data_IF_913568825957
#
_entry.id   IF_913568825957
#
_cell.length_a   1.000
_cell.length_b   1.000
_cell.length_c   1.000
_cell.angle_alpha   90.00
_cell.angle_beta   90.00
_cell.angle_gamma   90.00
#
_symmetry.space_group_name_H-M   'P 1'
#
loop_
_entity.id
_entity.type
_entity.pdbx_description
1 polymer ?
#
# COMPACT_ATOMS: atom_id res chain seq x y z
N UNK A 1 11.92 -9.97 -17.49
CA UNK A 1 12.12 -8.79 -16.64
C UNK A 1 11.41 -9.14 -15.31
N UNK A 2 11.98 -8.81 -14.01
CA UNK A 2 11.42 -9.29 -13.06
C UNK A 2 11.19 -8.01 -11.83
N UNK A 3 10.66 -8.68 -11.11
CA UNK A 3 10.61 -7.96 -9.59
C UNK A 3 10.61 -8.78 -8.49
N UNK A 4 11.15 -7.84 -7.43
CA UNK A 4 11.67 -8.86 -6.38
C UNK A 4 11.30 -7.35 -5.18
N UNK A 5 11.15 -8.47 -3.91
CA UNK A 5 11.36 -7.61 -2.77
C UNK A 5 12.22 -8.29 -1.89
N UNK A 6 12.90 -7.29 -1.05
CA UNK A 6 13.53 -7.67 -0.08
C UNK A 6 13.31 -6.65 1.29
N UNK A 7 13.28 -7.10 2.55
CA UNK A 7 12.58 -6.74 3.68
C UNK A 7 13.18 -7.23 4.78
N UNK A 8 12.45 -6.89 6.18
CA UNK A 8 12.22 -6.86 7.11
C UNK A 8 10.54 -5.98 7.79
N UNK A 9 9.73 -6.77 8.47
CA UNK A 9 8.78 -6.12 9.12
C UNK A 9 8.76 -6.70 10.72
N UNK A 10 7.99 -6.11 11.41
CA UNK A 10 7.89 -6.48 12.64
C UNK A 10 7.35 -7.77 13.15
N UNK A 11 6.99 -8.51 11.95
CA UNK A 11 6.83 -10.05 12.10
C UNK A 11 8.32 -10.90 11.80
N UNK A 12 8.96 -10.64 11.53
CA UNK A 12 10.34 -11.45 11.41
C UNK A 12 11.55 -10.57 12.47
N UNK A 13 11.32 -9.36 12.41
CA UNK A 13 12.31 -8.78 13.18
C UNK A 13 12.32 -8.10 14.13
N UNK A 14 12.75 -7.91 15.16
CA UNK A 14 12.95 -6.95 16.58
C UNK A 14 13.09 -5.62 16.43
N UNK A 15 12.35 -5.08 17.32
CA UNK A 15 12.54 -3.50 16.99
C UNK A 15 13.89 -2.87 16.66
N UNK A 16 14.68 -2.95 17.46
CA UNK A 16 15.96 -2.86 17.30
C UNK A 16 17.18 -2.73 16.02
N UNK A 17 16.44 -3.90 15.37
CA UNK A 17 16.85 -4.51 14.04
C UNK A 17 16.06 -3.67 12.84
N UNK A 18 14.63 -3.07 13.27
CA UNK A 18 13.69 -2.16 12.76
C UNK A 18 14.40 -1.00 12.62
N UNK A 19 14.38 -0.26 14.06
CA UNK A 19 15.52 0.94 13.95
C UNK A 19 16.90 1.17 13.19
N UNK A 20 17.79 0.09 13.40
CA UNK A 20 19.03 0.11 12.31
C UNK A 20 19.24 -0.19 10.90
N UNK A 21 17.85 -0.37 10.56
CA UNK A 21 17.51 -0.59 8.83
C UNK A 21 16.80 0.77 8.63
N UNK A 22 16.09 1.08 9.32
CA UNK A 22 15.28 2.43 9.19
C UNK A 22 15.74 3.25 7.97
N UNK A 23 15.25 3.81 6.97
CA UNK A 23 15.54 4.81 5.89
C UNK A 23 14.89 6.18 6.61
N UNK A 24 15.53 7.36 7.37
CA UNK A 24 14.85 8.27 7.67
C UNK A 24 14.82 9.45 6.28
N UNK A 25 14.26 10.12 6.37
CA UNK A 25 13.88 11.30 5.50
C UNK A 25 15.30 11.93 4.69
N UNK A 26 16.11 11.60 5.74
CA UNK A 26 17.59 12.52 5.32
C UNK A 26 18.16 11.60 4.80
N UNK A 27 18.34 10.35 5.02
CA UNK A 27 19.03 8.97 4.18
C UNK A 27 18.78 8.26 2.79
N UNK A 28 17.29 8.58 2.86
CA UNK A 28 16.24 8.04 2.03
C UNK A 28 16.77 8.15 0.69
N UNK A 29 17.42 9.66 0.49
CA UNK A 29 17.65 9.77 -0.86
C UNK A 29 18.53 9.35 -1.43
N UNK A 30 19.92 9.68 -0.31
CA UNK A 30 21.44 8.63 -0.96
C UNK A 30 20.75 7.42 -1.21
N UNK A 31 20.07 6.67 -0.63
CA UNK A 31 19.89 5.24 -0.35
C UNK A 31 19.74 5.13 -1.70
N UNK A 32 18.08 5.38 -2.37
CA UNK A 32 17.45 5.66 -3.34
C UNK A 32 18.56 5.68 -4.48
N UNK A 33 19.49 6.79 -4.55
CA UNK A 33 20.62 7.32 -5.67
C UNK A 33 21.43 6.05 -5.96
N UNK A 34 21.65 5.85 -4.71
CA UNK A 34 23.34 4.77 -4.72
C UNK A 34 22.93 3.54 -4.84
N UNK A 35 21.46 2.81 -4.73
CA UNK A 35 20.85 1.86 -5.17
C UNK A 35 20.31 1.36 -6.48
N UNK A 36 20.26 2.90 -7.05
CA UNK A 36 20.32 2.93 -8.53
C UNK A 36 20.89 2.85 -9.66
N UNK A 37 22.48 3.07 -8.74
CA UNK A 37 23.40 3.26 -9.30
C UNK A 37 24.12 1.70 -9.26
N UNK A 38 23.27 0.90 -9.20
CA UNK A 38 23.72 -0.76 -8.83
C UNK A 38 23.64 -1.77 -10.14
N UNK A 39 24.27 -2.09 -10.85
CA UNK A 39 24.99 -2.51 -11.89
C UNK A 39 23.48 -3.29 -12.08
N UNK A 40 22.66 -4.32 -11.26
CA UNK A 40 22.05 -5.07 -11.33
C UNK A 40 21.07 -4.53 -11.01
N UNK A 41 20.49 -3.54 -10.61
CA UNK A 41 19.24 -2.65 -10.38
C UNK A 41 18.65 -2.04 -11.39
N UNK A 42 17.79 -2.20 -12.15
CA UNK A 42 17.32 -1.43 -13.05
C UNK A 42 15.85 -0.08 -12.88
N UNK A 43 15.59 -0.39 -11.32
CA UNK A 43 14.42 0.62 -11.11
C UNK A 43 14.71 0.09 -9.54
N UNK A 44 14.21 0.81 -8.78
CA UNK A 44 13.79 0.56 -7.12
C UNK A 44 12.81 1.72 -6.34
N UNK A 45 12.40 1.23 -5.31
CA UNK A 45 11.77 2.14 -4.27
C UNK A 45 11.95 1.50 -3.24
N UNK A 46 12.41 2.53 -2.13
CA UNK A 46 12.19 2.29 -0.74
C UNK A 46 10.91 2.40 0.33
N UNK A 47 10.35 1.66 0.77
CA UNK A 47 9.13 2.00 2.04
C UNK A 47 9.68 1.46 3.38
N UNK A 48 10.01 2.65 4.05
CA UNK A 48 10.80 2.80 5.40
C UNK A 48 9.59 3.40 6.24
N UNK A 49 8.98 2.47 7.20
CA UNK A 49 7.66 2.97 8.06
C UNK A 49 8.09 2.44 9.67
N UNK A 50 7.52 2.61 10.53
CA UNK A 50 7.63 2.31 11.73
C UNK A 50 7.84 0.73 12.28
N UNK A 51 7.24 0.01 10.80
CA UNK A 51 6.63 -1.53 11.19
C UNK A 51 7.51 -2.04 9.77
N UNK A 52 8.04 -1.53 8.94
CA UNK A 52 8.71 -2.29 8.04
C UNK A 52 9.50 -1.68 7.01
N UNK A 53 10.52 -2.70 6.97
CA UNK A 53 11.27 -1.40 5.73
C UNK A 53 11.61 -2.43 4.66
N UNK A 54 11.54 -2.38 3.34
CA UNK A 54 11.22 -3.27 2.07
C UNK A 54 11.52 -1.93 1.28
N UNK A 55 12.60 -3.16 0.32
CA UNK A 55 13.58 -2.40 -0.82
C UNK A 55 12.54 -3.09 -1.89
N UNK A 56 11.73 -2.55 -3.15
CA UNK A 56 11.19 -2.84 -4.18
C UNK A 56 12.38 -2.51 -5.15
N UNK A 57 13.02 -3.68 -6.32
CA UNK A 57 13.60 -4.00 -6.99
C UNK A 57 13.01 -4.68 -8.27
N UNK A 58 13.12 -3.63 -9.38
CA UNK A 58 13.19 -4.40 -10.64
C UNK A 58 14.32 -4.06 -11.42
N UNK A 59 14.68 -5.78 -12.01
CA UNK A 59 15.80 -5.99 -12.74
C UNK A 59 15.54 -6.95 -14.07
N UNK A 60 16.92 -7.24 -14.46
CA UNK A 60 16.83 -7.78 -16.10
C UNK A 60 16.27 -9.25 -16.00
N UNK A 61 15.60 -10.07 -16.70
CA UNK A 61 15.19 -11.47 -16.84
C UNK A 61 16.39 -11.93 -16.45
N UNK A 62 17.53 -11.95 -17.21
CA UNK A 62 19.02 -12.66 -17.38
C UNK A 62 19.78 -12.43 -16.25
N UNK A 63 19.62 -11.55 -15.51
CA UNK A 63 20.38 -11.58 -13.97
C UNK A 63 20.38 -12.92 -13.12
N UNK A 64 21.42 -13.49 -12.92
CA UNK A 64 21.20 -14.23 -11.31
C UNK A 64 20.71 -13.84 -10.16
N UNK A 65 19.27 -14.44 -10.57
CA UNK A 65 18.78 -13.92 -8.90
C UNK A 65 19.44 -13.87 -7.50
N UNK A 66 20.69 -15.36 -7.42
CA UNK A 66 21.33 -15.47 -5.86
C UNK A 66 22.15 -14.32 -6.26
N UNK A 67 23.07 -14.39 -7.05
CA UNK A 67 23.68 -12.26 -7.21
C UNK A 67 23.42 -11.93 -7.00
N UNK A 68 21.95 -10.94 -7.65
CA UNK A 68 21.32 -10.04 -6.78
C UNK A 68 20.91 -9.90 -5.29
N UNK A 69 20.58 -11.18 -5.14
CA UNK A 69 20.56 -10.90 -3.61
C UNK A 69 21.69 -10.70 -3.01
N UNK A 70 22.51 -11.23 -3.00
CA UNK A 70 24.06 -11.07 -2.12
C UNK A 70 24.56 -9.89 -2.36
N UNK A 71 24.26 -9.14 -4.05
CA UNK A 71 24.70 -7.93 -3.64
C UNK A 71 23.97 -6.78 -3.39
N UNK A 72 22.79 -6.69 -3.09
CA UNK A 72 21.52 -6.01 -2.20
C UNK A 72 21.78 -6.17 -1.10
N UNK A 73 22.20 -7.34 -0.16
CA UNK A 73 22.46 -7.77 0.83
C UNK A 73 23.65 -6.77 1.82
N UNK A 74 24.81 -7.03 0.93
CA UNK A 74 26.27 -6.55 0.68
C UNK A 74 26.00 -5.03 0.72
N UNK A 75 25.19 -4.30 0.15
CA UNK A 75 25.16 -3.07 -0.23
C UNK A 75 24.31 -2.44 0.92
N UNK A 76 23.19 -3.19 1.19
CA UNK A 76 22.50 -3.27 2.73
C UNK A 76 23.02 -3.05 4.13
N UNK A 77 24.02 -3.49 4.39
CA UNK A 77 24.83 -3.52 5.20
C UNK A 77 26.30 -2.70 5.18
N UNK A 78 26.31 -2.32 4.21
CA UNK A 78 27.59 -1.31 3.55
C UNK A 78 26.76 0.01 4.13
N UNK A 79 25.67 0.12 3.53
CA UNK A 79 24.81 1.31 3.70
C UNK A 79 24.67 1.71 5.09
N UNK A 80 24.44 0.82 5.93
CA UNK A 80 23.92 0.99 7.27
C UNK A 80 24.92 0.61 8.30
N UNK A 81 26.35 0.21 8.08
CA UNK A 81 26.87 -0.22 8.75
C UNK A 81 27.13 -1.48 9.75
N UNK A 82 26.11 -2.22 8.83
CA UNK A 82 25.78 -3.89 9.63
C UNK A 82 26.30 -4.91 9.14
N UNK A 83 26.57 -5.77 10.43
CA UNK A 83 26.69 -7.14 9.65
C UNK A 83 24.98 -7.98 9.20
N UNK A 84 24.74 -8.20 8.34
CA UNK A 84 23.35 -8.66 8.39
C UNK A 84 23.60 -10.26 8.28
N UNK A 85 24.61 -10.93 7.94
CA UNK A 85 24.87 -12.16 8.33
C UNK A 85 24.24 -12.52 9.99
N UNK A 86 24.50 -12.12 11.09
CA UNK A 86 23.37 -12.39 12.42
C UNK A 86 21.76 -12.15 12.27
N UNK A 87 21.20 -11.83 11.17
CA UNK A 87 20.09 -11.42 10.92
C UNK A 87 19.49 -12.13 9.95
N UNK A 88 20.37 -13.22 8.99
CA UNK A 88 19.71 -13.64 7.85
C UNK A 88 17.83 -14.40 8.29
N UNK A 89 17.88 -14.74 9.72
CA UNK A 89 16.55 -15.31 9.89
C UNK A 89 15.36 -14.55 9.70
N UNK A 90 15.71 -12.86 10.16
CA UNK A 90 14.58 -12.05 10.19
C UNK A 90 14.45 -11.42 8.88
N UNK A 91 15.62 -11.21 8.06
CA UNK A 91 15.54 -10.96 6.39
C UNK A 91 14.43 -11.77 5.28
N UNK A 92 13.37 -11.36 4.65
CA UNK A 92 13.21 -12.06 3.48
C UNK A 92 12.84 -11.59 2.32
N UNK A 93 13.00 -12.68 1.24
CA UNK A 93 12.82 -12.17 -0.13
C UNK A 93 11.42 -12.60 -0.76
N UNK A 94 10.90 -12.52 -1.72
CA UNK A 94 9.96 -12.22 -2.65
C UNK A 94 10.09 -12.02 -3.80
N UNK A 95 9.88 -12.91 -4.83
CA UNK A 95 10.16 -12.59 -6.34
C UNK A 95 9.03 -12.90 -6.80
N UNK A 96 8.31 -12.32 -8.13
CA UNK A 96 7.41 -12.32 -9.56
C UNK A 96 6.09 -12.37 -8.38
N UNK A 97 5.64 -13.18 -9.20
CA UNK A 97 4.31 -13.05 -8.47
C UNK A 97 4.01 -12.92 -6.95
N UNK A 98 4.68 -13.31 -6.19
CA UNK A 98 5.22 -13.23 -4.27
C UNK A 98 5.43 -11.66 -4.36
N UNK A 99 6.41 -11.17 -4.76
CA UNK A 99 6.37 -10.03 -4.35
C UNK A 99 5.39 -8.91 -4.57
N UNK A 100 4.67 -9.08 -6.09
CA UNK A 100 3.80 -8.33 -6.11
C UNK A 100 2.26 -8.25 -5.34
N UNK A 101 1.67 -9.69 -4.99
CA UNK A 101 0.96 -10.05 -3.97
C UNK A 101 1.56 -8.93 -2.78
N UNK A 102 2.63 -9.61 -2.36
CA UNK A 102 3.26 -9.18 -1.11
C UNK A 102 2.65 -7.19 -0.80
N UNK A 103 3.37 -6.64 -2.22
CA UNK A 103 3.17 -5.07 -1.97
C UNK A 103 1.25 -4.69 -2.24
N UNK A 104 0.76 -5.46 -3.17
CA UNK A 104 -0.57 -5.22 -3.09
C UNK A 104 -0.85 -5.68 -2.07
N UNK A 105 -0.65 -6.40 -0.98
CA UNK A 105 -1.46 -6.56 0.59
C UNK A 105 -0.97 -5.81 1.48
N UNK A 106 0.55 -5.03 1.45
CA UNK A 106 0.76 -4.11 1.91
C UNK A 106 -0.04 -2.65 1.90
N UNK A 107 0.03 -2.77 0.62
CA UNK A 107 -0.83 -1.05 -0.12
C UNK A 107 -2.08 -1.37 0.49
N UNK A 108 -2.91 -2.20 0.58
CA UNK A 108 -4.26 -2.53 0.79
C UNK A 108 -4.45 -2.33 2.36
N UNK A 109 -3.24 -2.75 3.02
CA UNK A 109 -3.45 -2.36 4.72
C UNK A 109 -3.32 -3.85 5.03
N UNK A 110 -3.28 -5.39 4.86
CA UNK A 110 -3.64 -6.66 5.17
C UNK A 110 -2.56 -7.28 5.71
N UNK A 111 -1.30 -6.51 5.61
CA UNK A 111 -0.27 -6.97 5.86
C UNK A 111 0.36 -6.14 7.14
N UNK A 112 -0.70 -5.11 7.37
CA UNK A 112 -0.24 -4.21 8.19
C UNK A 112 -0.73 -5.03 9.66
N UNK A 113 0.14 -4.02 11.24
CA UNK A 113 -0.08 -4.63 12.32
C UNK A 113 -1.53 -4.80 12.66
N UNK A 114 -2.08 -3.49 12.19
CA UNK A 114 -3.81 -3.03 12.42
C UNK A 114 -4.65 -3.41 11.11
N UNK A 115 -4.62 -4.28 10.30
CA UNK A 115 -5.14 -4.78 9.64
C UNK A 115 -6.17 -3.41 8.88
N UNK A 116 -6.02 -3.04 7.19
CA UNK A 116 -6.86 -1.90 6.91
C UNK A 116 -6.43 -0.26 7.18
N UNK A 117 -5.19 -0.11 8.03
CA UNK A 117 -4.81 1.21 8.22
C UNK A 117 -4.56 1.84 7.07
N UNK A 118 -5.25 3.12 7.14
CA UNK A 118 -5.12 3.92 6.09
C UNK A 118 -4.15 4.77 5.60
N UNK A 119 -3.20 5.13 6.55
CA UNK A 119 -1.73 5.76 6.66
C UNK A 119 -0.96 4.71 5.51
N UNK A 120 -0.67 3.44 5.60
CA UNK A 120 -0.18 2.80 4.97
C UNK A 120 0.04 2.96 2.71
N UNK A 121 -0.97 3.23 2.80
CA UNK A 121 -1.62 3.43 1.54
C UNK A 121 -0.75 4.89 0.92
N UNK A 122 -0.98 6.01 1.64
CA UNK A 122 0.07 7.28 1.85
C UNK A 122 1.22 7.42 2.27
N UNK A 123 2.08 6.32 2.66
CA UNK A 123 3.23 6.02 3.13
C UNK A 123 3.99 5.41 1.45
N UNK A 124 3.35 4.51 1.31
CA UNK A 124 3.57 3.98 -0.13
C UNK A 124 3.26 4.73 -1.51
N UNK A 125 2.65 6.08 -1.30
CA UNK A 125 2.25 6.48 -2.67
C UNK A 125 3.31 7.58 -2.19
N UNK A 126 3.94 8.12 -1.39
CA UNK A 126 5.31 8.99 -0.46
C UNK A 126 6.39 8.11 -1.00
N UNK A 127 6.63 6.75 -0.99
CA UNK A 127 7.57 5.99 -1.53
C UNK A 127 8.16 6.41 -2.88
N UNK A 128 6.77 6.17 -3.51
CA UNK A 128 6.90 6.04 -5.31
C UNK A 128 7.12 7.17 -5.49
N UNK A 129 6.78 8.56 -4.96
CA UNK A 129 6.79 9.73 -5.08
C UNK A 129 8.32 10.04 -5.05
N UNK A 130 9.20 10.16 -4.37
CA UNK A 130 10.35 9.75 -3.86
C UNK A 130 11.61 9.41 -4.53
N UNK A 131 11.12 7.67 -5.27
CA UNK A 131 11.53 6.88 -6.04
C UNK A 131 11.21 7.98 -7.65
N UNK A 132 10.25 8.60 -8.36
CA UNK A 132 9.55 9.33 -8.89
C UNK A 132 10.57 10.44 -9.22
N UNK A 133 11.12 11.41 -7.94
CA UNK A 133 11.64 12.45 -8.27
C UNK A 133 12.99 12.40 -8.35
N UNK A 134 13.71 11.17 -7.88
CA UNK A 134 14.92 10.95 -8.17
C UNK A 134 15.20 10.17 -9.85
N UNK A 135 14.16 9.93 -10.45
CA UNK A 135 14.08 9.02 -11.67
C UNK A 135 14.80 7.88 -11.38
N UNK A 136 14.31 7.28 -10.23
CA UNK A 136 14.94 5.87 -9.84
C UNK A 136 13.89 4.90 -10.08
N UNK A 137 12.52 5.25 -11.25
CA UNK A 137 11.78 4.17 -11.58
C UNK A 137 11.76 3.95 -12.87
N UNK A 138 11.72 2.17 -12.83
CA UNK A 138 11.66 1.65 -14.12
C UNK A 138 10.33 1.53 -14.67
N UNK A 139 10.04 1.37 -15.93
CA UNK A 139 8.63 1.36 -16.42
C UNK A 139 7.30 0.26 -15.79
N UNK A 140 8.57 -0.97 -15.67
CA UNK A 140 8.05 -1.70 -14.90
C UNK A 140 7.24 -1.42 -13.82
N UNK A 141 8.17 -0.58 -12.63
CA UNK A 141 7.50 -0.59 -11.03
C UNK A 141 6.66 0.75 -11.11
N UNK A 142 6.66 1.69 -12.57
CA UNK A 142 5.49 2.56 -12.56
C UNK A 142 4.41 2.54 -12.87
N UNK A 143 4.24 1.53 -13.78
CA UNK A 143 3.20 0.59 -13.93
C UNK A 143 2.39 -0.51 -12.94
N UNK A 144 3.74 -1.11 -11.99
CA UNK A 144 3.63 -1.86 -10.82
C UNK A 144 2.45 -1.03 -9.87
N UNK A 145 3.27 0.16 -9.44
CA UNK A 145 2.71 1.22 -8.63
C UNK A 145 1.29 1.64 -8.82
N UNK A 146 0.80 2.00 -10.03
CA UNK A 146 -0.16 2.60 -10.29
C UNK A 146 -1.44 1.42 -10.78
N UNK A 147 -0.75 0.20 -10.39
CA UNK A 147 -1.92 -1.05 -10.60
C UNK A 147 -2.03 -1.30 -9.53
N UNK A 148 -1.38 -0.58 -8.25
CA UNK A 148 -1.33 -1.01 -6.92
C UNK A 148 -2.51 -0.03 -6.66
N UNK A 149 -2.06 1.75 -6.51
CA UNK A 149 -3.05 1.92 -6.11
C UNK A 149 -4.41 2.16 -6.64
N UNK A 150 -4.68 1.26 -7.90
CA UNK A 150 -6.08 1.01 -7.82
C UNK A 150 -6.54 -0.04 -7.63
N UNK A 151 -5.82 -1.05 -7.07
CA UNK A 151 -6.03 -2.10 -6.42
C UNK A 151 -6.48 -1.76 -4.98
N UNK A 152 -5.77 -1.15 -4.40
CA UNK A 152 -5.88 -0.99 -3.31
C UNK A 152 -6.81 -0.08 -2.45
N UNK A 153 -7.42 0.91 -3.93
CA UNK A 153 -8.47 1.62 -3.34
C UNK A 153 -9.65 0.84 -4.06
N UNK A 154 -10.20 -0.48 -5.00
CA UNK A 154 -11.06 -1.56 -5.21
C UNK A 154 -11.02 -2.50 -3.88
N UNK A 155 -9.91 -2.83 -3.35
CA UNK A 155 -10.07 -3.16 -1.81
C UNK A 155 -10.20 -2.61 -0.82
N UNK A 156 -10.57 -1.54 -0.60
CA UNK A 156 -11.17 -0.57 0.32
C UNK A 156 -12.53 -0.08 0.04
N UNK A 157 -13.46 -0.25 -1.24
CA UNK A 157 -14.19 -0.22 -1.96
C UNK A 157 -15.08 -1.13 -1.56
N UNK A 158 -14.89 -2.48 -1.78
CA UNK A 158 -15.31 -3.43 -2.00
C UNK A 158 -15.36 -4.34 -0.80
N UNK A 159 -14.36 -3.99 -0.21
CA UNK A 159 -14.10 -5.17 1.13
C UNK A 159 -14.64 -4.28 2.45
N UNK A 160 -14.74 -5.15 3.60
CA UNK A 160 -14.73 -4.17 4.89
C UNK A 160 -13.46 -3.86 5.60
N UNK A 161 -12.44 -4.03 4.77
CA UNK A 161 -11.05 -3.65 5.50
C UNK A 161 -10.79 -2.17 5.38
N UNK A 162 -11.34 -1.49 4.61
CA UNK A 162 -10.96 -0.16 4.51
C UNK A 162 -11.67 0.76 6.03
N UNK A 163 -12.67 -0.25 6.85
CA UNK A 163 -13.13 0.79 7.89
C UNK A 163 -12.34 1.00 9.30
N UNK A 164 -11.02 1.23 8.95
CA UNK A 164 -10.45 0.90 10.62
C UNK A 164 -9.49 2.09 11.22
N UNK A 165 -9.13 3.46 10.83
CA UNK A 165 -9.57 4.31 11.42
C UNK A 165 -10.23 5.05 12.41
N UNK A 166 -11.68 4.38 11.62
CA UNK A 166 -13.12 4.33 12.10
C UNK A 166 -12.89 3.75 12.92
N UNK A 167 -12.25 2.77 13.25
CA UNK A 167 -12.42 1.51 14.26
C UNK A 167 -12.45 2.15 15.62
N UNK A 168 -12.09 2.88 16.66
CA UNK A 168 -11.66 3.82 17.49
C UNK A 168 -13.05 3.97 17.24
N UNK A 169 -13.28 5.45 16.67
CA UNK A 169 -13.74 6.07 16.16
C UNK A 169 -15.92 5.48 16.32
N UNK A 170 -16.02 4.55 15.51
CA UNK A 170 -16.72 3.60 15.24
C UNK A 170 -17.45 2.60 16.58
N UNK A 171 -16.21 1.95 16.97
CA UNK A 171 -16.82 1.89 18.39
C UNK A 171 -17.22 2.76 19.71
N UNK A 172 -16.63 3.58 19.63
CA UNK A 172 -17.52 4.71 20.22
C UNK A 172 -18.51 4.88 20.07
N UNK A 173 -18.93 5.37 18.45
CA UNK A 173 -20.45 4.92 18.19
C UNK A 173 -20.90 3.83 18.45
N UNK A 174 -20.79 2.61 18.33
CA UNK A 174 -21.24 1.57 18.15
C UNK A 174 -21.76 1.54 20.01
N UNK A 175 -20.78 1.82 20.69
CA UNK A 175 -21.03 1.54 22.37
C UNK A 175 -22.26 2.25 22.44
N UNK A 176 -22.23 3.85 22.02
CA UNK A 176 -23.13 4.86 22.17
C UNK A 176 -24.91 4.06 21.82
N UNK A 177 -25.05 3.86 20.55
CA UNK A 177 -26.04 2.87 19.83
C UNK A 177 -26.44 1.83 20.67
N UNK A 178 -25.69 1.04 21.65
CA UNK A 178 -25.85 -0.11 22.52
C UNK A 178 -26.78 0.84 23.97
N UNK A 179 -26.22 1.56 24.21
CA UNK A 179 -26.53 2.34 25.57
C UNK A 179 -27.60 3.37 25.63
N UNK A 180 -28.10 3.79 24.32
CA UNK A 180 -29.26 4.73 23.70
C UNK A 180 -29.78 4.18 22.50
N UNK A 181 -30.90 3.95 22.43
CA UNK A 181 -31.97 3.52 21.41
C UNK A 181 -32.41 4.30 20.46
N UNK A 182 -32.50 6.21 21.39
CA UNK A 182 -32.76 6.89 20.04
C UNK A 182 -31.41 7.91 19.91
N UNK A 183 -30.62 8.40 19.03
CA UNK A 183 -29.65 9.28 19.10
C UNK A 183 -29.66 10.87 18.64
N UNK A 184 -31.25 11.16 18.29
CA UNK A 184 -31.62 12.08 17.71
C UNK A 184 -32.13 12.95 18.87
N UNK A 185 -32.04 12.59 19.79
CA UNK A 185 -32.88 13.88 21.26
C UNK A 185 -31.56 14.15 22.06
N UNK A 186 -30.24 13.27 21.74
CA UNK A 186 -29.14 13.11 22.82
C UNK A 186 -27.98 14.15 22.27
N UNK A 187 -27.64 15.04 23.20
CA UNK A 187 -26.51 15.71 23.42
C UNK A 187 -24.87 15.31 23.60
N UNK A 188 -24.14 15.81 22.84
CA UNK A 188 -22.72 15.22 22.72
C UNK A 188 -22.01 16.13 23.14
N UNK A 189 -20.60 16.02 24.17
CA UNK A 189 -19.56 17.06 24.03
C UNK A 189 -18.25 16.35 23.35
N UNK A 190 -17.48 16.62 22.85
CA UNK A 190 -16.39 16.44 22.47
C UNK A 190 -15.18 17.60 23.03
N UNK A 191 -14.09 16.76 24.12
CA UNK A 191 -13.00 17.04 24.59
C UNK A 191 -12.06 17.39 24.03
N UNK A 192 -11.15 18.50 23.64
CA UNK A 192 -10.57 18.69 22.44
C UNK A 192 -9.97 18.69 21.49
N UNK A 193 -9.38 18.91 20.33
CA UNK A 193 -9.28 19.34 19.04
C UNK A 193 -8.43 18.60 18.35
N UNK A 194 -7.77 17.45 18.75
CA UNK A 194 -6.93 16.93 18.39
C UNK A 194 -7.07 15.83 17.22
N UNK A 195 -6.79 15.37 16.36
CA UNK A 195 -6.78 14.60 15.11
C UNK A 195 -7.94 13.43 15.45
N UNK A 196 -7.91 12.90 16.31
CA UNK A 196 -9.07 11.89 17.09
C UNK A 196 -10.14 12.43 17.19
N UNK A 197 -10.75 13.26 18.09
CA UNK A 197 -11.81 14.06 17.86
C UNK A 197 -12.33 14.71 16.25
N UNK A 198 -11.35 15.07 15.49
CA UNK A 198 -11.61 15.47 14.58
C UNK A 198 -12.22 14.23 13.42
N UNK A 199 -11.85 13.31 13.86
CA UNK A 199 -12.46 12.06 13.06
C UNK A 199 -13.86 11.54 13.35
N UNK A 200 -13.52 11.36 14.86
CA UNK A 200 -15.01 11.33 15.68
C UNK A 200 -15.99 12.42 15.05
N UNK A 201 -15.74 13.53 15.21
CA UNK A 201 -16.85 14.31 14.51
C UNK A 201 -17.55 14.15 12.99
N UNK A 202 -16.61 14.07 12.16
CA UNK A 202 -16.85 13.15 10.67
C UNK A 202 -17.98 11.95 10.93
N UNK A 203 -17.58 11.30 11.86
CA UNK A 203 -18.69 10.09 11.79
C UNK A 203 -19.75 9.99 12.58
N UNK A 204 -20.05 11.63 13.67
CA UNK A 204 -20.89 11.99 14.09
C UNK A 204 -22.06 13.07 13.22
N UNK A 205 -21.64 13.37 12.58
CA UNK A 205 -22.21 14.41 11.75
C UNK A 205 -23.65 14.11 10.60
N UNK A 206 -23.39 12.28 10.63
CA UNK A 206 -24.68 11.98 9.36
C UNK A 206 -25.28 11.24 10.15
N UNK A 207 -25.79 11.40 11.92
CA UNK A 207 -26.05 10.45 12.65
C UNK A 207 -27.39 11.58 13.60
N UNK A 208 -27.49 12.74 13.35
CA UNK A 208 -28.38 13.47 13.77
C UNK A 208 -28.79 13.48 15.11
N UNK A 209 -27.57 13.90 15.81
CA UNK A 209 -27.93 14.15 17.32
C UNK A 209 -28.29 15.83 17.15
N UNK A 210 -28.48 16.25 18.24
CA UNK A 210 -29.70 17.15 18.84
C UNK A 210 -28.78 18.85 18.72
N UNK A 211 -28.02 18.07 19.50
CA UNK A 211 -26.78 19.20 19.74
C UNK A 211 -25.52 18.91 20.21
N UNK A 212 -24.12 19.61 19.41
CA UNK A 212 -22.89 19.10 19.86
C UNK A 212 -21.96 20.23 20.54
N UNK A 213 -21.20 19.94 21.59
CA UNK A 213 -20.73 21.18 22.09
C UNK A 213 -19.20 20.67 21.85
N UNK A 214 -18.41 21.50 21.61
CA UNK A 214 -16.43 21.33 21.20
C UNK A 214 -15.83 22.43 22.57
N UNK A 215 -15.69 21.62 23.91
CA UNK A 215 -14.65 21.92 24.66
C UNK A 215 -13.03 21.98 24.43
N UNK A 216 -12.60 23.39 23.94
CA UNK A 216 -11.24 22.62 23.82
C UNK A 216 -10.38 24.34 24.81
N UNK A 217 -8.92 24.28 24.52
CA UNK A 217 -7.92 25.22 25.01
C UNK A 217 -7.68 26.18 24.14
N UNK A 218 -7.61 25.79 22.81
CA UNK A 218 -7.19 26.26 21.74
C UNK A 218 -8.33 26.76 20.88
N UNK A 219 -9.08 27.91 21.05
CA UNK A 219 -10.15 28.81 20.42
C UNK A 219 -10.21 28.00 18.61
N UNK A 220 -9.10 28.44 17.95
CA UNK A 220 -9.04 28.31 16.57
C UNK A 220 -9.44 27.27 16.07
N UNK A 221 -8.70 25.96 16.58
CA UNK A 221 -8.70 24.67 16.27
C UNK A 221 -10.36 24.16 16.83
N UNK A 222 -11.29 24.93 17.51
CA UNK A 222 -12.55 23.99 17.92
C UNK A 222 -13.35 25.13 17.06
N UNK A 223 -12.67 25.91 16.13
CA UNK A 223 -13.21 26.77 15.53
C UNK A 223 -13.34 26.22 13.64
N UNK A 224 -12.63 25.38 13.62
CA UNK A 224 -12.24 24.66 12.54
C UNK A 224 -12.90 22.87 12.26
N UNK A 225 -13.34 22.61 13.76
CA UNK A 225 -14.22 21.32 13.93
C UNK A 225 -15.47 22.01 14.02
N UNK A 226 -15.48 22.84 14.33
CA UNK A 226 -17.39 23.54 14.84
C UNK A 226 -17.99 23.51 13.80
N UNK A 227 -17.12 24.19 12.53
CA UNK A 227 -17.53 24.49 11.31
C UNK A 227 -18.06 23.29 10.40
N UNK A 228 -17.55 22.58 10.35
CA UNK A 228 -17.91 20.81 9.75
C UNK A 228 -19.13 20.68 10.51
N UNK A 229 -20.02 20.94 12.00
CA UNK A 229 -20.90 19.71 12.27
C UNK A 229 -21.96 20.47 12.99
N UNK A 230 -21.87 21.83 13.04
CA UNK A 230 -22.49 23.17 13.87
C UNK A 230 -22.79 22.71 15.14
N UNK A 231 -21.51 22.79 15.74
CA UNK A 231 -21.06 22.81 17.23
C UNK A 231 -21.04 23.91 17.70
N UNK A 232 -21.34 23.82 19.33
CA UNK A 232 -21.59 25.27 20.39
C UNK A 232 -19.75 25.26 20.39
N UNK A 233 -19.01 26.02 20.54
CA UNK A 233 -17.60 26.04 21.41
C UNK A 233 -17.94 26.71 22.23
N UNK A 234 -17.07 25.55 23.55
CA UNK A 234 -16.96 26.58 24.87
C UNK A 234 -15.77 25.86 25.78
N UNK A 235 -15.16 27.37 26.67
CA UNK A 235 -14.22 26.79 27.22
C UNK A 235 -14.07 25.46 28.14
N UNK A 236 -12.95 24.91 28.42
CA UNK A 236 -12.58 23.89 29.25
C UNK A 236 -13.51 24.19 30.70
N UNK A 237 -13.26 25.56 31.34
CA UNK A 237 -13.74 25.08 32.77
C UNK A 237 -15.29 26.03 32.71
N UNK A 238 -15.86 25.68 31.72
CA UNK A 238 -17.51 25.54 31.21
C UNK A 238 -18.12 24.34 31.36
N UNK A 239 -17.42 23.08 30.84
CA UNK A 239 -17.73 22.59 30.90
C UNK A 239 -18.37 21.59 32.67
N UNK A 240 -18.52 22.65 33.23
CA UNK A 240 -18.86 22.09 34.67
C UNK A 240 -20.17 22.85 34.81
N UNK A 241 -20.19 23.36 33.88
CA UNK A 241 -21.75 24.20 33.81
C UNK A 241 -22.55 23.30 32.80
N UNK A 242 -21.81 22.85 31.53
CA UNK A 242 -22.77 22.49 30.13
C UNK A 242 -23.04 20.87 30.74
N UNK A 243 -22.37 20.10 31.53
CA UNK A 243 -22.46 19.01 31.69
C UNK A 243 -23.58 18.14 31.70
N UNK A 244 -24.18 18.97 32.24
CA UNK A 244 -25.35 18.50 32.87
C UNK A 244 -26.20 18.83 31.66
N UNK A 245 -26.37 19.61 30.41
CA UNK A 245 -27.19 18.93 29.10
C UNK A 245 -26.17 17.81 28.50
N UNK A 246 -25.78 17.62 28.76
CA UNK A 246 -24.74 16.28 27.88
C UNK A 246 -25.25 14.77 28.36
N UNK A 247 -25.36 14.14 27.53
CA UNK A 247 -25.62 12.59 27.75
C UNK A 247 -24.28 11.97 27.32
N UNK A 248 -23.66 12.20 26.26
CA UNK A 248 -22.09 11.81 26.08
C UNK A 248 -21.12 12.74 25.50
N UNK A 249 -19.75 12.57 26.25
CA UNK A 249 -18.59 12.95 26.67
C UNK A 249 -17.65 11.86 25.83
N UNK A 250 -16.87 12.58 24.55
CA UNK A 250 -15.61 12.18 24.04
C UNK A 250 -14.50 13.27 24.27
N UNK A 251 -13.30 12.78 24.90
CA UNK A 251 -12.21 13.46 25.31
C UNK A 251 -11.21 12.54 24.66
N UNK A 252 -10.43 13.74 24.13
CA UNK A 252 -8.88 12.80 24.22
C UNK A 252 -7.70 14.67 23.52
N UNK A 253 -7.19 14.62 24.84
CA UNK A 253 -6.37 16.06 25.22
C UNK A 253 -5.09 15.44 25.59
N UNK A 254 -4.40 16.62 25.63
CA UNK A 254 -3.20 16.15 25.99
C UNK A 254 -2.57 16.95 27.34
N UNK A 255 -3.74 16.60 28.19
CA UNK A 255 -3.74 16.89 29.63
C UNK A 255 -2.97 15.93 30.43
N UNK A 256 -1.88 16.48 31.21
CA UNK A 256 -1.51 15.91 32.28
C UNK A 256 -2.30 15.33 33.30
N UNK A 257 -2.96 16.27 33.59
CA UNK A 257 -4.35 15.93 34.43
C UNK A 257 -5.56 15.97 34.11
N UNK A 258 -6.23 14.67 34.77
CA UNK A 258 -7.40 14.88 34.45
C UNK A 258 -8.63 15.75 34.48
N UNK A 259 -9.39 16.16 33.49
CA UNK A 259 -10.36 17.71 33.26
C UNK A 259 -11.27 17.24 33.90
N UNK A 260 -11.66 16.25 33.85
CA UNK A 260 -13.29 15.90 34.68
C UNK A 260 -12.92 14.92 35.79
N UNK A 261 -13.41 15.34 37.17
CA UNK A 261 -13.25 14.39 38.04
C UNK A 261 -14.55 14.51 38.84
N UNK A 262 -14.60 13.22 39.57
CA UNK A 262 -15.48 12.56 40.21
C UNK A 262 -16.36 13.49 40.78
N UNK A 263 -15.79 14.04 41.63
CA UNK A 263 -17.35 15.64 42.25
C UNK A 263 -17.75 16.30 41.33
N UNK A 264 -17.54 16.35 39.88
CA UNK A 264 -18.42 17.38 38.85
C UNK A 264 -19.33 16.41 38.67
N UNK A 265 -19.03 14.88 38.36
CA UNK A 265 -19.73 13.95 37.33
C UNK A 265 -21.33 13.68 38.70
N UNK A 266 -20.92 13.77 39.78
CA UNK A 266 -21.56 13.63 41.02
C UNK A 266 -22.88 14.68 41.01
N UNK A 267 -22.09 16.00 41.05
CA UNK A 267 -23.34 17.41 40.79
C UNK A 267 -23.75 16.93 39.55
N UNK A 268 -23.15 16.79 38.88
CA UNK A 268 -24.03 16.53 37.14
C UNK A 268 -24.93 15.55 37.44
N UNK A 269 -25.13 14.43 37.45
CA UNK A 269 -25.87 13.41 38.21
C UNK A 269 -26.76 14.23 38.76
N UNK A 270 -26.83 14.48 39.96
CA UNK A 270 -27.94 15.07 40.82
C UNK A 270 -28.91 16.49 40.09
N UNK A 271 -28.02 17.30 39.43
CA UNK A 271 -28.86 18.10 38.24
C UNK A 271 -29.86 17.51 37.30
N UNK A 272 -29.27 16.10 36.78
CA UNK A 272 -29.95 15.57 35.74
C UNK A 272 -31.09 14.35 36.19
N UNK A 273 -31.41 14.77 37.30
CA UNK A 273 -32.00 13.46 37.91
C UNK A 273 -31.63 11.88 38.14
N UNK A 274 -30.38 12.24 37.47
CA UNK A 274 -29.93 10.92 37.43
C UNK A 274 -29.76 10.04 36.08
N UNK A 275 -30.14 10.88 35.33
CA UNK A 275 -30.33 10.20 33.70
C UNK A 275 -28.74 9.45 33.41
N UNK A 276 -28.63 9.17 32.93
CA UNK A 276 -27.60 8.19 32.26
C UNK A 276 -26.39 8.99 31.39
N UNK A 277 -25.15 8.60 31.45
CA UNK A 277 -23.86 9.41 30.60
C UNK A 277 -23.35 8.69 30.89
N UNK A 278 -22.54 9.16 29.23
CA UNK A 278 -21.68 7.61 28.66
C UNK A 278 -19.96 8.93 28.56
N UNK A 279 -19.30 7.93 28.76
CA UNK A 279 -18.02 8.67 29.03
C UNK A 279 -17.12 8.01 28.60
N UNK A 280 -16.44 8.64 27.39
CA UNK A 280 -15.48 7.77 26.29
C UNK A 280 -14.00 8.20 26.23
N UNK A 281 -13.16 7.74 26.92
CA UNK A 281 -11.56 8.52 27.17
C UNK A 281 -10.61 8.01 26.00
N UNK A 282 -10.44 8.72 25.83
CA UNK A 282 -9.25 8.43 24.69
C UNK A 282 -7.97 9.15 24.40
N UNK A 283 -7.54 9.69 25.66
CA UNK A 283 -6.54 10.66 26.56
C UNK A 283 -5.40 9.22 26.81
N UNK A 284 -4.21 9.80 27.07
CA UNK A 284 -2.86 8.93 27.25
C UNK A 284 -2.07 9.92 27.51
N UNK A 285 -1.86 10.85 28.79
CA UNK A 285 -2.65 10.00 30.06
C UNK A 285 -3.89 10.78 30.18
N UNK A 286 -4.80 10.21 30.58
CA UNK A 286 -6.54 9.92 31.12
C UNK A 286 -6.95 11.74 31.41
N UNK A 287 -7.91 12.31 30.41
CA UNK A 287 -8.92 13.60 30.60
C UNK A 287 -10.14 12.72 31.98
N UNK A 288 -10.30 12.10 32.28
CA UNK A 288 -11.03 11.69 32.61
C UNK A 288 -10.82 10.52 34.25
N UNK A 289 -10.95 11.05 35.35
CA UNK A 289 -10.71 10.43 36.43
C UNK A 289 -11.19 8.85 36.64
N UNK A 290 -10.97 7.81 36.65
CA UNK A 290 -11.20 6.81 36.88
C UNK A 290 -12.67 6.38 37.68
N UNK A 291 -12.50 6.96 39.26
CA UNK A 291 -13.39 7.04 39.77
C UNK A 291 -14.69 7.17 40.12
N UNK A 292 -14.99 7.78 38.33
CA UNK A 292 -15.99 8.30 37.95
C UNK A 292 -17.04 6.31 37.78
N UNK A 293 -16.14 5.44 37.13
CA UNK A 293 -16.96 4.31 36.80
C UNK A 293 -17.92 3.73 38.21
N UNK A 294 -17.51 4.27 39.19
CA UNK A 294 -18.33 3.83 40.38
C UNK A 294 -19.50 4.18 40.48
N UNK A 295 -20.00 5.51 39.99
CA UNK A 295 -21.34 5.86 40.46
C UNK A 295 -22.13 5.42 39.31
N UNK A 296 -23.15 5.52 39.50
CA UNK A 296 -24.76 4.13 38.98
C UNK A 296 -25.23 5.57 38.02
N UNK A 297 -24.98 4.95 36.78
CA UNK A 297 -25.88 5.26 35.68
C UNK A 297 -24.88 6.29 34.76
N UNK A 298 -23.89 5.84 35.30
CA UNK A 298 -22.56 6.34 34.28
C UNK A 298 -21.39 5.04 33.98
N UNK A 299 -21.35 5.05 32.53
CA UNK A 299 -20.43 4.15 31.67
C UNK A 299 -18.85 5.49 31.40
N UNK A 300 -17.81 4.79 31.56
CA UNK A 300 -16.79 5.03 31.42
C UNK A 300 -16.18 3.91 30.23
N UNK A 301 -15.24 4.58 29.54
CA UNK A 301 -14.80 3.53 27.95
C UNK A 301 -13.36 4.36 27.46
N UNK A 302 -12.40 3.57 28.32
CA UNK A 302 -11.03 3.69 27.47
C UNK A 302 -10.81 3.18 26.10
N UNK A 303 -9.86 4.17 25.66
CA UNK A 303 -8.98 3.49 24.83
C UNK A 303 -9.15 1.94 24.52
N UNK A 304 -8.23 1.49 25.07
CA UNK A 304 -7.89 -0.22 26.10
C UNK A 304 -9.68 -1.24 25.65
N UNK A 305 -10.84 -0.46 25.89
CA UNK A 305 -11.72 -0.88 26.24
C UNK A 305 -12.91 -0.94 24.88
N UNK A 306 -12.47 0.09 24.07
CA UNK A 306 -12.67 0.61 23.07
C UNK A 306 -11.87 -0.88 21.86
N UNK A 307 -11.26 -0.99 22.04
CA UNK A 307 -9.87 -1.95 21.74
C UNK A 307 -10.39 -3.15 21.38
N UNK A 308 -10.84 -3.59 22.63
CA UNK A 308 -11.07 -4.66 23.26
C UNK A 308 -12.36 -5.64 22.95
N UNK A 309 -13.50 -4.39 22.72
CA UNK A 309 -14.87 -4.00 21.69
C UNK A 309 -14.76 -4.37 19.78
N UNK A 310 -13.69 -4.09 19.56
CA UNK A 310 -13.14 -4.08 18.28
C UNK A 310 -12.72 -5.62 17.78
N UNK A 311 -11.87 -6.24 19.08
CA UNK A 311 -11.36 -7.29 18.76
C UNK A 311 -12.60 -8.02 19.12
N UNK A 312 -14.03 -7.87 18.95
CA UNK A 312 -14.41 -9.69 19.15
C UNK A 312 -15.63 -9.67 17.70
N UNK A 313 -14.56 -8.67 16.65
CA UNK A 313 -14.64 -8.81 15.28
C UNK A 313 -13.85 -9.70 14.31
N UNK A 314 -12.78 -10.69 14.76
CA UNK A 314 -11.91 -10.90 13.86
C UNK A 314 -12.40 -12.30 12.90
N UNK A 315 -13.39 -12.86 13.02
CA UNK A 315 -14.09 -13.75 11.84
C UNK A 315 -14.26 -12.77 10.89
N UNK A 316 -15.08 -11.44 10.83
CA UNK A 316 -15.51 -10.71 10.18
C UNK A 316 -14.23 -9.80 9.11
N UNK A 317 -13.24 -9.89 10.02
CA UNK A 317 -12.14 -9.66 9.41
C UNK A 317 -10.78 -10.33 8.76
N UNK A 318 -11.26 -11.65 9.27
CA UNK A 318 -11.13 -12.91 8.28
C UNK A 318 -11.62 -13.14 7.40
N UNK A 319 -12.73 -13.01 7.36
CA UNK A 319 -13.71 -12.71 5.81
C UNK A 319 -13.12 -11.98 4.68
N UNK A 320 -12.69 -10.64 5.05
CA UNK A 320 -12.76 -9.43 4.41
C UNK A 320 -11.44 -9.72 3.69
N UNK A 321 -10.58 -9.83 4.68
CA UNK A 321 -9.20 -10.47 4.33
C UNK A 321 -9.00 -11.58 3.24
N UNK A 322 -10.15 -12.73 3.30
CA UNK A 322 -10.04 -13.23 2.23
C UNK A 322 -10.65 -13.18 0.97
N UNK A 323 -11.71 -12.05 0.94
CA UNK A 323 -11.99 -11.56 -0.28
C UNK A 323 -10.89 -10.52 -1.11
N UNK A 324 -10.55 -9.91 -0.36
CA UNK A 324 -9.46 -9.13 -0.50
C UNK A 324 -8.52 -9.83 -0.77
N UNK A 325 -7.59 -10.50 -0.52
CA UNK A 325 -6.58 -11.28 -0.92
C UNK A 325 -6.86 -12.38 -2.65
N UNK A 326 -8.28 -12.32 -2.77
CA UNK A 326 -9.05 -13.07 -3.84
C UNK A 326 -8.42 -12.02 -5.06
N UNK A 327 -8.93 -10.32 -4.36
CA UNK A 327 -8.70 -9.34 -5.28
C UNK A 327 -7.50 -9.27 -5.99
N UNK A 328 -6.97 -9.34 -4.86
CA UNK A 328 -5.06 -9.04 -5.15
C UNK A 328 -4.81 -10.31 -6.30
N UNK A 329 -4.72 -11.38 -5.43
CA UNK A 329 -4.54 -12.48 -6.62
C UNK A 329 -4.76 -12.82 -7.66
N UNK A 330 -5.92 -12.10 -8.15
CA UNK A 330 -6.65 -11.81 -10.18
C UNK A 330 -5.70 -10.58 -9.96
N UNK A 331 -5.64 -9.55 -9.81
CA UNK A 331 -4.91 -8.32 -9.92
C UNK A 331 -3.29 -8.76 -10.15
N UNK A 332 -3.01 -8.76 -9.73
CA UNK A 332 -1.49 -9.53 -9.80
C UNK A 332 -1.04 -10.81 -10.71
N UNK A 333 -1.97 -12.02 -11.39
CA UNK A 333 -2.00 -12.34 -12.03
C UNK A 333 -1.93 -11.78 -13.37
N UNK A 334 -2.92 -10.70 -13.31
CA UNK A 334 -3.23 -9.65 -14.53
C UNK A 334 -1.75 -8.84 -14.78
N UNK A 335 -0.75 -8.76 -14.13
CA UNK A 335 -0.26 -7.69 -13.84
C UNK A 335 1.17 -8.81 -13.82
N UNK A 336 1.16 -9.84 -13.95
CA UNK A 336 2.24 -10.85 -14.18
C UNK A 336 2.15 -11.17 -15.80
N UNK A 337 1.08 -11.02 -16.17
CA UNK A 337 1.00 -11.52 -17.91
C UNK A 337 0.91 -10.27 -18.49
N UNK A 338 0.66 -9.22 -18.32
CA UNK A 338 1.25 -8.03 -19.20
C UNK A 338 3.25 -8.25 -18.94
N UNK A 339 3.67 -8.49 -17.80
CA UNK A 339 4.66 -8.42 -17.61
C UNK A 339 5.37 -9.34 -18.90
N UNK A 340 4.73 -10.80 -19.08
CA UNK A 340 5.42 -11.44 -19.91
C UNK A 340 4.96 -11.14 -21.18
N UNK A 341 3.90 -10.69 -21.48
CA UNK A 341 3.37 -9.77 -22.98
C UNK A 341 4.61 -8.94 -23.23
N UNK A 342 4.60 -7.92 -22.45
CA UNK A 342 5.84 -6.94 -22.75
C UNK A 342 7.47 -7.35 -22.98
N UNK A 343 7.65 -8.58 -22.78
CA UNK A 343 9.25 -8.96 -22.81
C UNK A 343 8.64 -9.90 -24.04
N UNK A 344 7.62 -10.55 -24.64
CA UNK A 344 7.71 -10.38 -26.01
C UNK A 344 7.53 -9.84 -26.84
N UNK A 345 6.86 -8.86 -26.54
CA UNK A 345 7.64 -7.03 -27.25
C UNK A 345 8.67 -6.78 -27.65
N UNK A 346 9.44 -6.99 -27.05
CA UNK A 346 11.24 -6.98 -26.97
C UNK A 346 11.63 -7.90 -27.69
N UNK A 347 11.57 -9.07 -27.98
CA UNK A 347 11.91 -9.97 -28.85
C UNK A 347 11.18 -9.54 -30.27
N UNK A 348 10.10 -8.97 -30.38
CA UNK A 348 9.22 -9.10 -31.80
C UNK A 348 9.88 -7.56 -32.39
N UNK A 349 10.16 -7.16 -31.68
CA UNK A 349 11.25 -5.37 -31.96
C UNK A 349 12.60 -5.80 -32.47
N UNK A 350 13.20 -6.69 -31.41
CA UNK A 350 14.60 -7.43 -31.61
C UNK A 350 15.02 -8.35 -33.47
N UNK A 351 13.97 -8.94 -33.36
CA UNK A 351 13.85 -9.80 -34.68
C UNK A 351 13.31 -8.97 -36.00
N UNK A 352 12.25 -7.86 -36.00
CA UNK A 352 12.52 -6.70 -37.26
C UNK A 352 13.22 -5.78 -36.98
N UNK A 353 13.79 -5.60 -36.53
CA UNK A 353 15.73 -4.88 -36.27
C UNK A 353 16.55 -6.19 -37.26
N UNK A 354 16.82 -7.27 -36.49
CA UNK A 354 17.45 -8.54 -37.44
C UNK A 354 17.08 -8.29 -38.92
N UNK A 355 15.81 -8.49 -38.81
CA UNK A 355 15.41 -8.48 -40.64
C UNK A 355 15.73 -7.27 -41.27
N UNK A 356 15.64 -5.99 -40.59
CA UNK A 356 16.26 -4.74 -41.50
C UNK A 356 17.63 -4.70 -41.96
N UNK A 357 18.27 -5.26 -40.79
CA UNK A 357 19.61 -4.97 -40.85
C UNK A 357 20.17 -6.20 -41.91
N UNK A 358 19.75 -7.05 -42.18
CA UNK A 358 20.08 -8.12 -43.07
C UNK A 358 19.68 -7.41 -44.25
N UNK A 359 18.10 -7.43 -44.49
CA UNK A 359 18.25 -6.19 -45.29
C UNK A 359 18.63 -5.42 -46.12
N UNK A 360 19.66 -4.51 -45.36
CA UNK A 360 20.29 -3.18 -45.80
C UNK A 360 21.39 -3.68 -46.37
N UNK A 361 22.24 -4.10 -45.10
CA UNK A 361 23.76 -5.32 -45.57
C UNK A 361 23.35 -5.66 -47.22
N UNK A 362 22.57 -6.54 -47.47
CA UNK A 362 22.29 -7.34 -48.68
C UNK A 362 21.75 -5.79 -50.42
N UNK A 363 21.13 -5.11 -49.71
CA UNK A 363 20.73 -3.90 -50.40
C UNK A 363 22.36 -3.05 -50.79
N UNK A 364 22.72 -3.15 -50.09
CA UNK A 364 24.21 -2.29 -50.22
C UNK A 364 25.25 -2.94 -51.28
N UNK A 365 25.19 -4.60 -50.92
CA UNK A 365 25.63 -5.14 -51.61
C UNK A 365 25.24 -5.43 -53.42
N UNK A 366 24.24 -5.41 -53.41
CA UNK A 366 22.80 -5.27 -54.13
C UNK A 366 23.23 -3.92 -55.47
N UNK A 367 23.48 -2.52 -54.41
CA UNK A 367 23.87 -1.72 -55.41
C UNK A 367 25.20 -1.09 -55.51
N UNK A 368 26.23 -1.69 -54.94
CA UNK A 368 27.55 -1.64 -55.40
C UNK A 368 27.83 -2.51 -56.52
N UNK A 369 27.06 -3.97 -56.84
CA UNK A 369 27.31 -4.75 -58.11
C UNK A 369 26.78 -3.96 -59.30
N UNK A 370 25.59 -3.54 -58.97
CA UNK A 370 24.91 -2.38 -59.64
C UNK A 370 25.83 -1.44 -60.45
N UNK A 371 26.44 -0.63 -59.20
CA UNK A 371 27.14 0.33 -59.67
C UNK A 371 28.61 0.05 -60.04
N UNK A 372 28.86 -1.07 -60.26
CA UNK A 372 30.10 -1.55 -60.91
C UNK A 372 29.75 -2.67 -62.56
N UNK A 373 28.38 -2.45 -62.49
CA UNK A 373 28.19 -2.87 -63.96
C UNK A 373 27.44 -3.77 -64.34
N UNK A 374 27.13 -4.86 -62.86
CA UNK A 374 26.58 -5.99 -62.98
C UNK A 374 25.17 -5.75 -63.42
N UNK A 375 24.75 -7.11 -64.40
CA UNK A 375 23.54 -7.15 -64.78
C UNK A 375 22.46 -7.09 -63.86
N UNK A 376 21.44 -5.90 -63.69
CA UNK A 376 20.29 -5.63 -62.89
C UNK A 376 19.50 -6.71 -62.15
N UNK A 377 18.78 -7.37 -63.57
CA UNK A 377 18.07 -8.52 -63.22
C UNK A 377 18.49 -9.58 -62.65
N UNK A 378 20.01 -10.29 -62.48
CA UNK A 378 20.63 -10.72 -62.02
C UNK A 378 21.19 -10.60 -60.80
N UNK A 379 21.13 -9.70 -60.53
CA UNK A 379 21.86 -8.87 -58.81
C UNK A 379 20.26 -8.66 -58.08
N UNK A 380 19.32 -8.52 -58.54
CA UNK A 380 17.51 -8.27 -58.26
C UNK A 380 17.25 -9.30 -57.82
N UNK A 381 17.37 -10.91 -59.09
CA UNK A 381 17.07 -12.20 -58.29
C UNK A 381 17.86 -12.45 -57.47
N UNK A 382 19.20 -12.41 -57.53
CA UNK A 382 20.26 -12.91 -56.38
C UNK A 382 20.18 -12.40 -54.98
N UNK A 383 18.85 -10.78 -55.16
CA UNK A 383 19.06 -10.12 -53.70
C UNK A 383 18.02 -11.00 -53.06
N UNK A 384 16.77 -11.06 -54.23
CA UNK A 384 15.90 -11.62 -53.69
C UNK A 384 15.47 -13.09 -53.32
N UNK A 385 16.14 -13.78 -53.90
CA UNK A 385 16.97 -15.27 -53.16
C UNK A 385 17.61 -15.56 -51.98
N UNK A 386 18.62 -14.47 -51.71
CA UNK A 386 19.72 -14.27 -50.30
C UNK A 386 18.65 -13.78 -49.34
N UNK A 387 17.59 -12.80 -50.08
CA UNK A 387 16.93 -11.99 -48.81
C UNK A 387 15.93 -13.19 -47.94
N UNK A 388 15.05 -14.10 -48.89
CA UNK A 388 14.00 -14.89 -48.62
C UNK A 388 14.77 -15.74 -47.52
N UNK A 389 15.99 -16.14 -48.24
CA UNK A 389 16.75 -17.68 -47.58
C UNK A 389 17.25 -16.99 -46.05
N UNK A 390 17.76 -16.17 -45.75
CA UNK A 390 18.23 -15.53 -44.71
C UNK A 390 17.03 -15.27 -44.14
N UNK A 391 16.16 -14.65 -43.77
CA UNK A 391 14.75 -14.49 -43.20
C UNK A 391 14.38 -15.91 -42.45
N UNK A 392 14.12 -16.75 -44.04
CA UNK A 392 13.05 -17.96 -43.38
C UNK A 392 14.25 -19.41 -42.38
N UNK A 393 15.49 -19.02 -42.48
CA UNK A 393 16.51 -19.44 -41.57
C UNK A 393 15.65 -20.20 -40.40
N UNK A 394 16.56 -18.97 -39.92
CA UNK A 394 15.65 -19.26 -38.53
C UNK A 394 14.36 -19.88 -37.58
N UNK A 395 13.31 -19.10 -38.55
CA UNK A 395 12.25 -20.03 -38.13
C UNK A 395 11.53 -21.58 -38.97
N UNK A 396 12.54 -21.85 -39.59
CA UNK A 396 12.21 -23.22 -40.43
C UNK A 396 13.21 -24.17 -39.70
N UNK A 397 14.40 -23.68 -39.10
CA UNK A 397 14.99 -24.64 -38.00
C UNK A 397 13.97 -24.39 -36.60
N UNK A 398 13.35 -23.16 -36.54
CA UNK A 398 12.93 -23.94 -35.00
C UNK A 398 11.88 -24.61 -35.15
N UNK A 399 11.09 -24.75 -36.41
CA UNK A 399 9.39 -25.51 -36.51
C UNK A 399 10.42 -27.28 -36.91
N UNK A 400 11.65 -27.34 -37.31
CA UNK A 400 11.92 -28.47 -37.44
C UNK A 400 12.69 -29.46 -36.33
N UNK A 401 12.98 -28.19 -35.32
CA UNK A 401 13.72 -28.75 -33.85
C UNK A 401 12.19 -28.85 -32.94
N UNK A 402 11.02 -28.33 -32.86
CA UNK A 402 9.65 -28.40 -32.27
C UNK A 402 9.35 -29.85 -32.74
N UNK A 403 9.52 -29.96 -34.16
CA UNK A 403 8.69 -31.75 -34.81
C UNK A 403 9.66 -32.72 -34.01
N UNK A 404 11.03 -32.60 -34.05
CA UNK A 404 11.67 -33.52 -33.23
C UNK A 404 11.90 -33.87 -32.37
N UNK A 405 11.31 -32.90 -30.82
CA UNK A 405 11.29 -32.71 -29.51
C UNK A 405 10.32 -33.10 -28.70
N UNK A 406 9.35 -33.84 -29.86
CA UNK A 406 7.47 -34.04 -29.07
C UNK A 406 7.29 -32.86 -28.49
N UNK A 407 7.64 -31.58 -28.45
CA UNK A 407 6.74 -30.61 -28.51
C UNK A 407 5.63 -30.40 -29.41
N UNK A 408 4.59 -31.02 -29.22
CA UNK A 408 3.58 -30.90 -29.74
C UNK A 408 2.72 -29.50 -29.70
N UNK A 409 2.59 -28.52 -28.76
CA UNK A 409 1.84 -27.47 -28.73
C UNK A 409 3.12 -26.66 -29.04
N UNK A 410 4.26 -26.53 -29.21
CA UNK A 410 5.51 -25.63 -29.75
C UNK A 410 5.04 -25.89 -31.04
N UNK A 411 5.17 -27.01 -31.43
CA UNK A 411 4.86 -27.27 -33.20
C UNK A 411 3.61 -26.47 -33.60
N UNK A 412 2.01 -26.80 -33.09
CA UNK A 412 0.92 -26.03 -33.56
C UNK A 412 1.26 -24.50 -33.12
N UNK A 413 1.70 -24.21 -32.23
CA UNK A 413 1.90 -22.87 -31.82
C UNK A 413 3.15 -21.89 -33.11
N UNK A 414 4.24 -22.76 -33.33
CA UNK A 414 5.27 -22.29 -34.79
C UNK A 414 4.43 -22.70 -36.36
N UNK A 415 3.75 -23.48 -36.31
CA UNK A 415 2.98 -23.54 -38.01
C UNK A 415 2.10 -22.76 -37.90
N UNK A 416 0.98 -22.14 -36.87
CA UNK A 416 0.17 -21.03 -37.04
C UNK A 416 0.72 -19.86 -36.78
N UNK A 417 1.95 -19.85 -36.34
CA UNK A 417 2.78 -18.52 -36.65
C UNK A 417 3.60 -17.98 -38.15
N UNK A 418 3.75 -19.48 -38.69
CA UNK A 418 3.92 -18.96 -39.90
C UNK A 418 2.85 -19.02 -41.41
N UNK A 419 1.57 -19.16 -40.95
CA UNK A 419 0.59 -19.38 -41.43
C UNK A 419 0.29 -20.34 -41.90
N UNK A 420 0.83 -21.67 -41.86
CA UNK A 420 0.72 -22.66 -42.43
C UNK A 420 -0.63 -23.23 -41.84
N UNK A 421 -1.42 -24.07 -42.93
CA UNK A 421 -2.93 -24.89 -42.03
C UNK A 421 -2.84 -25.45 -41.34
N UNK A 422 -3.66 -25.93 -40.29
CA UNK A 422 -3.69 -27.59 -39.69
C UNK A 422 -4.19 -28.29 -41.03
N UNK A 423 -3.65 -29.64 -40.84
CA UNK A 423 -4.35 -30.56 -41.78
C UNK A 423 -4.99 -31.57 -41.30
#
# INVERSE_FOLDING_TARGET
MSITIFGVNHKTAPIALREKLAFHTEIVDKALYSLYQHPLVEGCVILSTCNRTEIYLSYEHQTDYLKLKQSVERWLAQFHHIDLEHYQNSLYWYDGRQAVEHLMSVASGLDSMVIGEPQILGQVKQAYCFAQKQNCLSVKLEKLFQTIFHVAKIVRSETNIGANTASVAYAACLVARRLFVDVSCLNIMLVGAGETIELISRYLKPHGFNKVFIANRTREKALKLASNIDAEIISLPDIANRLKDVDIVISSTASPLPIIGKGMVERTLWARNNRKMLFIDLAVPRDVEGEISNLDNVHLYTIDDLQKTVKNNLEQRAIAAKEAQYIIQEHAENFIDWLKARHAVAYVKQYRSNAETVKRELQIKALNAIKQGANIDEVLSEFSHRLTNKLIHAPTQTLLNAATHDCDDCFKVLSKGLGLKEH
#
